data_IF_112813049016
#
_entry.id   IF_112813049016
#
_cell.length_a   1.000
_cell.length_b   1.000
_cell.length_c   1.000
_cell.angle_alpha   90.00
_cell.angle_beta   90.00
_cell.angle_gamma   90.00
#
_symmetry.space_group_name_H-M   'P 1'
#
loop_
_entity.id
_entity.type
_entity.pdbx_description
1 polymer ?
#
# COMPACT_ATOMS: atom_id res chain seq x y z
N UNK A 1 7.49 18.53 52.95
CA UNK A 1 8.00 17.67 52.08
C UNK A 1 7.02 16.84 51.66
N UNK A 2 7.03 16.70 50.26
CA UNK A 2 6.13 15.47 49.18
C UNK A 2 7.33 15.10 48.51
N UNK A 3 7.26 13.77 48.30
CA UNK A 3 8.10 12.67 47.34
C UNK A 3 8.19 12.77 46.01
N UNK A 4 9.04 13.17 45.05
CA UNK A 4 8.66 13.23 43.46
C UNK A 4 8.91 12.23 42.92
N UNK A 5 8.27 10.94 43.08
CA UNK A 5 8.63 9.75 42.86
C UNK A 5 7.50 8.80 41.65
N UNK A 6 6.59 9.75 41.33
CA UNK A 6 4.84 8.98 41.01
C UNK A 6 4.89 9.44 39.78
N UNK A 7 5.14 10.13 39.06
CA UNK A 7 4.94 10.57 37.61
C UNK A 7 5.99 10.17 36.36
N UNK A 8 7.34 9.39 36.65
CA UNK A 8 7.86 8.53 36.13
C UNK A 8 7.07 7.46 34.85
N UNK A 9 6.56 6.75 36.82
CA UNK A 9 5.92 5.29 35.69
C UNK A 9 4.59 5.57 35.10
N UNK A 10 3.84 6.92 34.77
CA UNK A 10 2.88 6.74 34.24
C UNK A 10 3.04 6.64 32.94
N UNK A 11 3.99 8.05 32.22
CA UNK A 11 4.68 7.65 31.00
C UNK A 11 5.31 6.80 30.43
N UNK A 12 6.21 5.50 31.03
CA UNK A 12 7.01 4.99 30.33
C UNK A 12 5.92 3.61 30.25
N UNK A 13 4.32 3.81 31.08
CA UNK A 13 3.41 2.74 30.67
C UNK A 13 2.40 3.11 29.44
N UNK A 14 2.64 4.36 29.11
CA UNK A 14 1.75 4.64 27.91
C UNK A 14 2.15 4.96 26.71
N UNK A 15 4.04 5.06 26.83
CA UNK A 15 4.89 4.83 25.78
C UNK A 15 4.93 3.52 25.18
N UNK A 16 5.12 2.43 26.16
CA UNK A 16 4.92 0.81 25.67
C UNK A 16 3.46 0.59 24.72
N UNK A 17 2.23 0.97 25.33
CA UNK A 17 1.43 0.47 24.78
C UNK A 17 0.99 1.05 23.50
N UNK A 18 1.41 2.87 23.34
CA UNK A 18 1.29 3.18 21.69
C UNK A 18 1.91 2.28 20.80
N UNK A 19 3.26 1.73 21.22
CA UNK A 19 4.34 1.17 20.87
C UNK A 19 3.96 -0.22 20.10
N UNK A 20 3.36 -0.99 20.83
CA UNK A 20 2.93 -2.22 20.90
C UNK A 20 1.22 -2.41 19.28
N UNK A 21 0.72 -1.12 19.79
CA UNK A 21 -0.36 -1.02 18.74
C UNK A 21 -0.25 -0.61 16.82
N UNK A 22 1.48 -0.21 16.83
CA UNK A 22 1.29 0.41 15.49
C UNK A 22 2.26 -1.38 14.59
N UNK A 23 2.41 -2.17 15.23
CA UNK A 23 3.05 -2.91 14.74
C UNK A 23 2.11 -4.15 13.77
N UNK A 24 0.95 -4.58 14.41
CA UNK A 24 0.18 -5.50 14.05
C UNK A 24 -0.73 -5.36 12.60
N UNK A 25 -0.57 -4.32 12.50
CA UNK A 25 -1.73 -3.47 11.12
C UNK A 25 -1.10 -4.19 9.88
N UNK A 26 0.61 -3.97 9.44
CA UNK A 26 1.22 -4.67 8.07
C UNK A 26 0.92 -5.89 8.31
N UNK A 27 0.49 -6.64 9.21
CA UNK A 27 0.62 -7.65 9.68
C UNK A 27 -0.48 -8.69 9.37
N UNK A 28 -1.74 -7.77 9.56
CA UNK A 28 -3.02 -8.14 8.73
C UNK A 28 -3.18 -7.98 7.36
N UNK A 29 -2.75 -7.37 6.95
CA UNK A 29 -3.04 -6.58 5.49
C UNK A 29 -2.05 -7.83 4.82
N UNK A 30 -1.22 -8.39 5.34
CA UNK A 30 -0.23 -9.62 5.01
C UNK A 30 -0.35 -11.22 5.58
N UNK A 31 -1.37 -11.16 6.75
CA UNK A 31 -1.37 -12.76 7.07
C UNK A 31 -2.95 -12.91 6.95
N UNK A 32 -3.60 -12.36 6.28
CA UNK A 32 -4.93 -11.91 5.79
C UNK A 32 -4.78 -13.15 4.18
N UNK A 33 -3.55 -13.82 4.25
CA UNK A 33 -2.91 -14.29 2.55
C UNK A 33 -2.89 -16.01 2.85
N UNK A 34 -2.00 -16.30 3.81
CA UNK A 34 -1.35 -17.49 3.74
C UNK A 34 -1.98 -18.91 4.22
N UNK A 35 -3.15 -18.81 4.29
CA UNK A 35 -4.39 -19.87 4.85
C UNK A 35 -5.16 -21.05 3.63
N UNK A 36 -5.71 -19.86 2.74
CA UNK A 36 -6.49 -20.24 2.05
C UNK A 36 -5.89 -21.10 0.28
N UNK A 37 -4.46 -20.61 -0.04
CA UNK A 37 -3.84 -21.53 -1.11
C UNK A 37 -3.43 -22.91 -0.98
N UNK A 38 -3.50 -23.19 0.48
CA UNK A 38 -3.57 -24.72 0.51
C UNK A 38 -4.46 -25.98 0.16
N UNK A 39 -5.39 -24.99 0.02
CA UNK A 39 -6.83 -26.18 0.30
C UNK A 39 -7.45 -26.06 -1.21
N UNK A 40 -7.11 -24.98 -1.88
CA UNK A 40 -7.43 -24.49 -3.40
C UNK A 40 -6.63 -25.84 -4.74
N UNK A 41 -5.49 -25.52 -4.15
CA UNK A 41 -4.43 -26.30 -4.70
C UNK A 41 -4.54 -27.76 -4.90
N UNK A 42 -5.11 -28.67 -4.05
CA UNK A 42 -5.49 -29.72 -4.12
C UNK A 42 -6.95 -30.33 -4.84
N UNK A 43 -7.54 -29.15 -5.20
CA UNK A 43 -8.78 -29.49 -6.16
C UNK A 43 -8.82 -28.95 -7.91
N UNK A 44 -7.94 -28.44 -7.88
CA UNK A 44 -7.63 -27.71 -9.54
C UNK A 44 -6.30 -28.43 -10.45
N UNK A 45 -7.73 -29.55 -11.08
CA UNK A 45 -6.60 -30.06 -12.23
C UNK A 45 -5.77 -29.48 -13.28
N UNK A 46 -4.67 -29.76 -13.56
CA UNK A 46 -4.09 -29.29 -14.37
C UNK A 46 -4.13 -28.27 -15.29
N UNK A 47 -3.29 -27.03 -15.47
CA UNK A 47 -3.31 -26.36 -16.18
C UNK A 47 -2.63 -26.95 -17.54
N UNK A 48 -3.95 -26.38 -18.86
CA UNK A 48 -3.32 -26.63 -19.90
C UNK A 48 -2.11 -25.53 -20.15
N UNK A 49 -1.13 -26.05 -20.96
CA UNK A 49 0.14 -25.52 -21.12
C UNK A 49 0.10 -24.08 -21.87
N UNK A 50 0.00 -23.02 -21.67
CA UNK A 50 0.16 -21.60 -22.28
C UNK A 50 0.80 -21.26 -21.69
N UNK A 51 2.36 -21.74 -21.68
CA UNK A 51 3.52 -20.83 -20.81
C UNK A 51 3.94 -19.81 -21.57
N UNK A 52 3.42 -18.45 -21.93
CA UNK A 52 4.09 -17.83 -21.75
C UNK A 52 4.72 -17.21 -20.33
N UNK A 53 5.89 -17.84 -20.15
CA UNK A 53 6.54 -17.58 -19.02
C UNK A 53 7.20 -16.33 -19.32
N UNK A 54 7.09 -15.22 -18.85
CA UNK A 54 7.68 -14.00 -19.17
C UNK A 54 8.72 -14.29 -17.73
N UNK A 55 9.51 -14.55 -18.04
CA UNK A 55 10.80 -14.75 -16.92
C UNK A 55 11.21 -13.37 -16.52
N UNK A 56 10.34 -12.61 -16.22
CA UNK A 56 10.76 -11.56 -15.17
C UNK A 56 12.22 -11.55 -15.04
N UNK A 57 13.13 -11.33 -16.07
CA UNK A 57 14.91 -11.23 -15.97
C UNK A 57 14.93 -10.42 -14.77
N UNK A 58 15.40 -10.90 -13.76
CA UNK A 58 16.04 -9.97 -12.77
C UNK A 58 16.87 -9.05 -13.23
N UNK A 59 16.11 -8.06 -13.53
CA UNK A 59 16.93 -6.55 -14.02
C UNK A 59 17.97 -6.77 -13.15
N UNK A 60 19.40 -6.97 -14.03
CA UNK A 60 20.88 -6.68 -13.37
C UNK A 60 20.74 -5.31 -12.81
N UNK A 61 20.71 -5.21 -11.43
CA UNK A 61 20.49 -4.55 -10.45
C UNK A 61 22.22 -3.68 -10.49
N UNK A 62 22.05 -2.90 -11.56
CA UNK A 62 23.39 -1.32 -11.45
C UNK A 62 22.39 -0.50 -10.57
N UNK A 63 21.19 -0.45 -10.18
CA UNK A 63 20.10 0.92 -9.59
C UNK A 63 20.84 0.73 -7.93
N UNK A 64 21.55 -0.71 -7.55
CA UNK A 64 21.83 -0.45 -6.53
C UNK A 64 22.73 0.56 -5.64
N UNK A 65 23.14 1.75 -6.09
CA UNK A 65 23.32 2.79 -5.67
C UNK A 65 23.42 3.92 -6.21
N UNK A 66 22.59 5.22 -5.18
CA UNK A 66 22.15 6.39 -5.47
C UNK A 66 23.61 7.57 -5.18
N UNK A 67 23.46 8.40 -5.98
CA UNK A 67 24.21 9.76 -5.94
C UNK A 67 23.74 10.69 -5.52
N UNK A 68 23.91 11.30 -4.65
CA UNK A 68 22.71 12.67 -3.67
C UNK A 68 23.74 13.02 -2.99
N UNK A 69 23.29 14.64 -2.87
CA UNK A 69 24.45 15.29 -2.00
C UNK A 69 25.85 14.95 -2.22
N UNK A 70 26.57 14.68 -3.64
CA UNK A 70 27.67 14.52 -3.29
C UNK A 70 28.47 13.38 -2.36
N UNK A 71 27.19 12.55 -2.62
CA UNK A 71 27.92 11.12 -1.41
C UNK A 71 27.43 9.81 -2.12
N UNK A 72 27.82 8.87 -2.00
CA UNK A 72 27.21 7.63 -2.91
C UNK A 72 26.21 7.15 -1.64
N UNK A 73 25.23 6.33 -2.13
CA UNK A 73 24.53 5.26 -0.99
C UNK A 73 24.02 4.09 -1.96
N UNK A 74 23.78 3.09 -0.81
CA UNK A 74 24.13 1.62 -1.52
C UNK A 74 22.60 1.31 -0.59
N UNK A 75 21.79 0.66 -1.33
CA UNK A 75 20.72 0.20 -0.96
C UNK A 75 21.24 -0.97 0.53
N UNK A 76 20.31 -0.69 1.87
CA UNK A 76 20.34 -1.17 2.79
C UNK A 76 20.61 -2.61 3.07
N UNK A 77 21.36 -3.36 3.65
CA UNK A 77 21.45 -4.86 3.39
C UNK A 77 19.80 -5.38 4.21
N UNK A 78 19.63 -6.61 3.66
CA UNK A 78 18.47 -7.02 4.14
C UNK A 78 17.56 -6.37 3.92
N UNK A 79 17.20 -5.36 3.48
CA UNK A 79 16.21 -4.72 3.11
C UNK A 79 14.96 -5.29 1.92
N UNK A 80 14.17 -5.39 2.58
CA UNK A 80 12.58 -6.08 1.85
C UNK A 80 11.56 -5.25 1.17
N UNK A 81 11.43 -4.43 -0.07
CA UNK A 81 10.72 -4.07 -0.20
C UNK A 81 9.38 -4.68 -1.02
N UNK A 82 8.57 -4.03 -0.42
CA UNK A 82 7.00 -4.33 -1.01
C UNK A 82 5.82 -3.57 -1.20
N UNK A 83 4.99 -3.74 -2.28
CA UNK A 83 4.07 -2.29 -2.67
C UNK A 83 3.03 -3.40 -2.58
N UNK A 84 2.12 -2.19 -1.91
CA UNK A 84 0.64 -2.48 -1.62
C UNK A 84 -0.37 -1.50 -2.25
N UNK A 85 -1.36 -2.30 -2.97
CA UNK A 85 -2.33 -1.71 -3.99
C UNK A 85 -3.70 -2.01 -3.45
N UNK A 86 -4.34 -0.70 -3.53
CA UNK A 86 -6.03 -0.73 -2.80
C UNK A 86 -6.74 -0.80 -4.66
N UNK A 87 -6.86 -1.55 -4.65
CA UNK A 87 -7.73 -1.50 -6.50
C UNK A 87 -8.97 -0.91 -6.59
N UNK A 88 -9.25 0.13 -7.35
CA UNK A 88 -10.79 0.60 -7.36
C UNK A 88 -11.22 -0.21 -8.97
N UNK A 89 -11.65 -1.53 -8.76
CA UNK A 89 -12.12 -2.34 -10.12
C UNK A 89 -13.36 -1.89 -10.28
N UNK A 90 -13.79 -1.25 -11.33
CA UNK A 90 -15.39 -0.79 -11.57
C UNK A 90 -15.63 -1.17 -12.41
N UNK A 91 -16.69 -1.96 -12.21
CA UNK A 91 -17.77 -3.55 -13.18
C UNK A 91 -17.27 -2.92 -14.50
N UNK A 92 -16.49 -3.82 -15.26
CA UNK A 92 -16.49 -3.80 -16.68
C UNK A 92 -17.56 -3.72 -17.49
N UNK A 93 -17.84 -2.41 -17.73
CA UNK A 93 -18.90 -2.01 -18.85
C UNK A 93 -18.58 -2.66 -20.16
N UNK A 94 -18.06 -4.34 -20.11
CA UNK A 94 -17.74 -5.06 -21.50
C UNK A 94 -16.28 -5.64 -21.15
N UNK A 95 -16.59 -6.67 -20.76
CA UNK A 95 -15.23 -7.43 -20.61
C UNK A 95 -14.37 -7.29 -22.19
N UNK A 96 -13.29 -6.78 -22.00
CA UNK A 96 -12.67 -6.33 -22.98
C UNK A 96 -11.78 -7.34 -22.92
N UNK A 97 -12.13 -8.52 -24.12
CA UNK A 97 -10.26 -9.23 -24.61
C UNK A 97 -9.01 -8.18 -24.45
N UNK A 98 -9.40 -6.68 -24.41
CA UNK A 98 -8.19 -5.58 -25.00
C UNK A 98 -7.19 -5.54 -23.06
N UNK A 99 -6.39 -5.15 -23.58
CA UNK A 99 -5.06 -4.73 -22.34
C UNK A 99 -5.46 -3.10 -21.51
N UNK A 100 -6.78 -2.95 -22.11
CA UNK A 100 -6.95 -1.86 -21.02
C UNK A 100 -8.30 -2.02 -20.63
N UNK A 101 -8.50 -1.53 -18.99
CA UNK A 101 -9.49 -1.42 -18.31
C UNK A 101 -9.45 -0.78 -17.59
N UNK A 102 -10.33 -0.70 -16.91
CA UNK A 102 -11.14 0.59 -16.03
C UNK A 102 -10.36 0.11 -14.37
N UNK A 103 -9.61 -0.21 -14.16
CA UNK A 103 -9.19 -0.59 -13.09
C UNK A 103 -8.12 0.49 -12.92
N UNK A 104 -7.80 0.86 -11.47
CA UNK A 104 -7.43 2.18 -11.05
C UNK A 104 -6.40 1.39 -9.35
N UNK A 105 -4.86 1.69 -9.73
CA UNK A 105 -5.12 1.91 -8.02
C UNK A 105 -4.71 3.13 -7.11
N UNK A 106 -5.98 2.95 -6.52
CA UNK A 106 -6.31 3.60 -5.61
C UNK A 106 -5.81 4.86 -4.39
N UNK A 107 -4.92 3.58 -4.09
CA UNK A 107 -3.97 3.38 -2.69
C UNK A 107 -2.92 2.57 -2.91
N UNK A 108 -1.58 3.04 -2.84
CA UNK A 108 -0.20 2.93 -3.28
C UNK A 108 0.53 3.27 -2.25
N UNK A 109 1.23 1.99 -1.28
CA UNK A 109 1.82 2.23 -0.27
C UNK A 109 3.43 1.27 -0.67
N UNK A 110 4.64 1.50 -0.77
CA UNK A 110 6.06 0.87 -0.40
C UNK A 110 6.12 1.25 0.79
N UNK A 111 6.39 -0.56 1.47
CA UNK A 111 7.20 -0.66 2.40
C UNK A 111 8.40 -0.82 2.62
N UNK A 112 9.43 -0.41 3.58
CA UNK A 112 10.85 -0.56 3.63
C UNK A 112 10.84 -1.42 4.91
N UNK A 113 10.82 -2.55 4.51
CA UNK A 113 10.98 -3.63 5.75
C UNK A 113 12.58 -3.91 6.38
N UNK A 114 13.03 -3.69 7.07
CA UNK A 114 14.67 -3.73 7.27
C UNK A 114 14.74 -4.94 8.56
N UNK A 115 14.95 -5.92 8.13
CA UNK A 115 15.06 -6.76 8.58
C UNK A 115 16.48 -7.33 9.71
N UNK A 116 17.42 -6.37 9.30
CA UNK A 116 18.40 -6.27 10.34
C UNK A 116 18.09 -5.28 11.29
N UNK A 117 17.66 -4.44 11.13
CA UNK A 117 17.17 -3.57 12.33
C UNK A 117 15.68 -4.00 12.70
N UNK A 118 15.04 -4.62 12.56
CA UNK A 118 13.45 -5.27 13.00
C UNK A 118 12.44 -3.95 12.77
N UNK A 119 12.67 -3.30 11.83
CA UNK A 119 11.82 -2.20 11.83
C UNK A 119 10.99 -2.23 10.57
N UNK A 120 10.25 -1.21 10.06
CA UNK A 120 9.47 -1.21 8.73
C UNK A 120 8.92 0.64 8.67
N UNK A 121 9.09 0.87 7.62
CA UNK A 121 8.59 2.31 7.22
C UNK A 121 7.24 2.61 6.16
N UNK A 122 6.33 3.11 5.79
CA UNK A 122 6.15 3.32 4.53
C UNK A 122 6.19 4.69 3.94
N UNK A 123 6.11 4.60 2.82
CA UNK A 123 6.11 5.64 1.60
C UNK A 123 4.79 6.12 1.20
N UNK A 124 3.69 6.29 1.27
CA UNK A 124 2.61 6.75 1.00
C UNK A 124 2.19 7.38 -0.08
N UNK A 125 2.14 6.72 -1.86
CA UNK A 125 2.53 7.56 -3.13
C UNK A 125 0.99 8.11 -3.15
N UNK A 126 0.53 9.51 -3.88
CA UNK A 126 -0.35 10.18 -3.99
C UNK A 126 -1.11 9.33 -5.17
N UNK A 127 -2.14 8.85 -5.57
CA UNK A 127 -2.86 8.35 -6.70
C UNK A 127 -2.58 8.77 -8.19
N UNK A 128 -2.48 10.41 -7.92
CA UNK A 128 -2.62 11.33 -9.13
C UNK A 128 -1.11 11.67 -9.25
N UNK A 129 -0.36 11.04 -8.84
CA UNK A 129 1.05 11.32 -9.04
C UNK A 129 1.67 10.97 -10.56
N UNK A 130 1.70 12.22 -10.89
CA UNK A 130 2.50 12.43 -12.61
C UNK A 130 3.97 11.74 -12.61
N UNK A 131 4.16 10.48 -13.77
CA UNK A 131 5.27 9.36 -13.43
C UNK A 131 5.19 8.65 -15.07
N UNK A 132 6.01 8.08 -15.83
CA UNK A 132 5.69 7.41 -16.49
C UNK A 132 5.67 5.55 -16.59
N UNK A 133 4.70 5.50 -17.30
CA UNK A 133 3.32 4.34 -17.32
C UNK A 133 3.62 3.85 -18.63
N UNK A 134 3.78 1.92 -18.80
CA UNK A 134 3.87 1.63 -19.75
C UNK A 134 2.55 1.10 -20.35
N UNK A 135 2.11 1.85 -21.51
CA UNK A 135 0.63 1.90 -22.25
C UNK A 135 0.48 0.50 -23.26
N UNK A 136 -0.58 -0.01 -23.15
CA UNK A 136 -0.68 -1.12 -24.18
C UNK A 136 -1.84 -0.75 -25.22
N UNK A 137 -1.10 -1.21 -26.36
CA UNK A 137 -2.29 -1.44 -27.64
C UNK A 137 -3.87 -2.50 -27.59
N UNK A 138 -4.77 -1.88 -28.04
CA UNK A 138 -5.78 -2.83 -27.98
C UNK A 138 -5.40 -4.22 -27.92
N UNK A 139 -4.56 -5.14 -29.01
CA UNK A 139 -4.43 -6.40 -29.24
C UNK A 139 -3.20 -6.65 -28.04
N UNK A 140 -3.19 -6.22 -27.06
CA UNK A 140 -2.16 -6.37 -25.62
C UNK A 140 -0.81 -6.35 -25.96
N UNK A 141 -0.54 -5.77 -27.19
CA UNK A 141 1.15 -5.73 -26.99
C UNK A 141 1.39 -4.33 -26.36
N UNK A 142 2.63 -4.30 -26.09
CA UNK A 142 3.51 -2.86 -25.20
C UNK A 142 3.41 -1.74 -26.63
N UNK A 143 3.10 -0.98 -26.36
CA UNK A 143 3.26 0.25 -26.80
C UNK A 143 4.39 1.40 -26.26
N UNK A 144 4.04 2.46 -25.90
CA UNK A 144 4.84 3.63 -24.95
C UNK A 144 5.36 3.98 -23.68
N UNK A 145 5.80 4.55 -23.01
CA UNK A 145 5.87 5.03 -21.58
C UNK A 145 5.17 5.86 -22.14
N UNK A 146 4.06 6.58 -21.59
CA UNK A 146 3.70 8.05 -21.31
C UNK A 146 3.38 8.26 -20.08
N UNK A 147 3.73 9.91 -20.22
CA UNK A 147 3.60 10.38 -18.98
C UNK A 147 2.04 10.57 -18.25
N UNK A 148 1.48 10.03 -17.06
CA UNK A 148 0.00 9.93 -16.74
C UNK A 148 0.43 9.87 -15.14
N UNK A 149 -0.91 9.82 -14.63
CA UNK A 149 -1.17 9.67 -13.41
C UNK A 149 -0.83 8.08 -12.71
N UNK A 150 -0.13 7.82 -11.94
CA UNK A 150 0.53 6.63 -11.32
C UNK A 150 -0.73 5.42 -11.03
N UNK A 151 -1.83 6.12 -10.83
CA UNK A 151 -3.03 5.08 -10.48
C UNK A 151 -3.39 4.33 -11.61
N UNK A 152 -3.33 4.90 -13.24
CA UNK A 152 -3.79 4.54 -13.94
C UNK A 152 -2.50 3.12 -14.76
N UNK A 153 -1.60 2.96 -14.20
CA UNK A 153 -0.87 1.72 -14.54
C UNK A 153 -1.09 0.80 -14.08
N UNK A 154 -2.07 0.10 -13.44
CA UNK A 154 -2.96 -0.63 -12.86
C UNK A 154 -4.05 -0.94 -14.01
N UNK A 155 -4.66 0.05 -15.07
CA UNK A 155 -5.54 -0.04 -15.97
C UNK A 155 -4.79 -0.47 -17.40
N UNK A 156 -3.47 -1.08 -17.08
CA UNK A 156 -2.43 -1.54 -18.80
C UNK A 156 -2.17 -2.95 -18.27
N UNK A 157 -2.17 -3.95 -19.13
CA UNK A 157 -2.11 -5.75 -18.63
C UNK A 157 -3.27 -6.47 -19.42
N UNK A 158 -2.97 -7.81 -19.69
CA UNK A 158 -3.65 -8.79 -20.28
C UNK A 158 -4.47 -9.09 -19.19
N UNK A 159 -3.25 -9.45 -17.81
CA UNK A 159 -3.67 -10.38 -16.98
C UNK A 159 -3.89 -9.46 -15.74
N UNK A 160 -4.57 -10.17 -14.40
CA UNK A 160 -4.78 -9.10 -13.41
C UNK A 160 -3.18 -8.94 -12.72
N UNK A 161 -2.18 -10.16 -12.55
CA UNK A 161 -1.17 -10.17 -12.47
C UNK A 161 -0.13 -8.85 -13.72
N UNK A 162 -0.50 -9.12 -14.75
CA UNK A 162 0.25 -7.93 -15.59
C UNK A 162 -0.25 -6.99 -15.24
N UNK A 163 -1.01 -5.93 -14.77
CA UNK A 163 -1.40 -5.00 -14.15
C UNK A 163 -0.91 -4.46 -13.06
N UNK A 164 -0.36 -5.61 -11.87
CA UNK A 164 0.16 -5.40 -10.59
C UNK A 164 1.56 -5.19 -11.24
N UNK A 165 2.16 -5.81 -12.30
CA UNK A 165 3.40 -5.73 -12.36
C UNK A 165 3.95 -4.19 -13.21
N UNK A 166 2.74 -3.63 -14.13
CA UNK A 166 2.81 -2.84 -14.65
C UNK A 166 3.06 -1.91 -13.49
N UNK A 167 1.91 -1.74 -12.34
CA UNK A 167 2.36 -0.58 -11.71
C UNK A 167 3.32 -0.34 -10.80
N UNK A 168 4.32 -1.77 -10.41
CA UNK A 168 5.53 -1.99 -10.04
C UNK A 168 6.32 -1.46 -10.50
N UNK A 169 6.57 -1.97 -12.13
CA UNK A 169 7.28 -0.99 -12.86
C UNK A 169 6.97 0.61 -12.58
N UNK A 170 6.25 1.50 -12.94
CA UNK A 170 5.84 2.59 -12.69
C UNK A 170 6.32 2.97 -11.17
N UNK A 171 5.56 2.67 -10.20
CA UNK A 171 6.25 3.10 -8.91
C UNK A 171 7.65 2.66 -8.54
N UNK A 172 8.34 1.92 -9.33
CA UNK A 172 9.95 1.76 -9.22
C UNK A 172 10.58 3.02 -10.07
N UNK A 173 9.94 3.07 -11.39
CA UNK A 173 10.69 4.49 -12.12
C UNK A 173 10.61 5.53 -11.57
N UNK A 174 9.30 5.85 -10.60
CA UNK A 174 8.97 6.65 -9.75
C UNK A 174 10.04 7.00 -8.66
N UNK A 175 10.61 5.41 -7.88
CA UNK A 175 11.58 5.82 -6.67
C UNK A 175 12.50 5.43 -7.27
N UNK A 176 13.38 6.25 -8.12
CA UNK A 176 15.00 6.34 -8.90
C UNK A 176 15.01 4.70 -9.43
N UNK A 177 14.05 4.13 -10.18
CA UNK A 177 14.56 2.69 -10.36
C UNK A 177 14.86 1.50 -9.42
N UNK A 178 14.17 1.84 -8.24
CA UNK A 178 14.33 1.21 -6.95
C UNK A 178 13.66 -0.27 -7.05
N UNK A 179 14.23 -1.10 -6.65
CA UNK A 179 13.77 -3.00 -6.46
C UNK A 179 12.50 -2.64 -5.95
N UNK A 180 11.00 -3.26 -6.31
CA UNK A 180 10.30 -3.84 -5.45
C UNK A 180 10.22 -5.27 -5.62
N UNK A 181 10.64 -5.83 -4.07
CA UNK A 181 10.86 -7.43 -4.19
C UNK A 181 9.46 -8.11 -4.29
N UNK A 182 8.25 -7.71 -3.41
CA UNK A 182 6.62 -7.87 -3.69
C UNK A 182 5.76 -6.80 -4.10
N UNK A 183 4.51 -7.50 -4.60
CA UNK A 183 3.41 -6.69 -4.50
C UNK A 183 2.33 -7.42 -4.05
N UNK A 184 1.47 -6.67 -3.06
CA UNK A 184 0.29 -7.16 -2.75
C UNK A 184 -0.69 -6.57 -3.15
N UNK A 185 -1.86 -6.39 -4.19
CA UNK A 185 -3.30 -6.16 -4.85
C UNK A 185 -4.02 -6.71 -3.30
N UNK A 186 -4.89 -5.68 -3.74
CA UNK A 186 -6.42 -5.88 -2.51
C UNK A 186 -7.29 -4.81 -3.48
N UNK A 187 -8.39 -5.59 -3.45
CA UNK A 187 -9.70 -4.89 -4.34
C UNK A 187 -10.41 -3.60 -3.23
N UNK A 188 -10.46 -2.58 -3.77
CA UNK A 188 -11.43 -1.83 -2.53
C UNK A 188 -12.61 -2.14 -1.41
N UNK A 189 -13.58 -3.29 -2.58
CA UNK A 189 -14.68 -4.15 -2.50
C UNK A 189 -14.40 -5.00 -0.91
N UNK A 190 -13.20 -5.45 -0.83
CA UNK A 190 -12.90 -5.73 0.10
C UNK A 190 -12.71 -5.28 1.98
N UNK A 191 -13.09 -4.03 1.11
CA UNK A 191 -12.58 -3.13 2.62
C UNK A 191 -13.70 -3.19 3.47
N UNK A 192 -15.15 -3.64 3.03
CA UNK A 192 -16.22 -4.28 3.63
C UNK A 192 -16.25 -5.76 4.43
N UNK A 193 -15.45 -6.51 3.83
CA UNK A 193 -15.26 -7.45 4.53
C UNK A 193 -14.27 -7.69 5.66
N UNK A 194 -13.08 -6.81 5.38
CA UNK A 194 -11.55 -6.22 6.29
C UNK A 194 -12.28 -5.73 7.64
N UNK A 195 -13.59 -4.85 7.61
CA UNK A 195 -14.36 -3.99 8.50
C UNK A 195 -14.89 -5.19 9.64
N UNK A 196 -16.14 -6.34 8.82
CA UNK A 196 -16.87 -7.23 8.87
C UNK A 196 -15.84 -8.26 10.21
N UNK A 197 -14.76 -8.72 9.36
CA UNK A 197 -14.05 -9.54 10.55
C UNK A 197 -13.27 -9.25 11.60
N UNK A 198 -13.25 -7.78 11.66
CA UNK A 198 -13.08 -7.25 13.43
C UNK A 198 -14.17 -6.44 13.78
N UNK A 199 -15.63 -6.89 13.31
CA UNK A 199 -17.12 -6.79 13.83
C UNK A 199 -17.21 -5.25 13.82
N UNK A 200 -16.62 -4.32 12.85
CA UNK A 200 -16.85 -2.89 12.64
C UNK A 200 -15.59 -2.07 13.25
N UNK A 201 -14.83 -1.21 12.45
CA UNK A 201 -14.10 -0.20 12.95
C UNK A 201 -15.23 0.71 13.38
N UNK A 202 -14.34 1.48 14.25
CA UNK A 202 -14.55 2.38 15.48
C UNK A 202 -14.09 3.83 15.21
N UNK A 203 -14.56 4.77 13.93
CA UNK A 203 -13.60 5.95 13.79
C UNK A 203 -14.19 7.18 14.12
N UNK A 204 -13.32 7.99 14.18
CA UNK A 204 -13.56 9.61 14.65
C UNK A 204 -14.10 9.83 12.81
N UNK A 205 -15.42 10.63 13.24
CA UNK A 205 -15.38 11.22 11.61
C UNK A 205 -14.88 12.46 11.37
N UNK A 206 -13.93 12.49 10.17
CA UNK A 206 -13.68 13.94 10.23
C UNK A 206 -15.23 14.81 9.25
N UNK A 207 -14.13 16.16 9.05
CA UNK A 207 -15.50 17.30 8.57
C UNK A 207 -15.44 16.98 6.92
N UNK A 208 -16.86 17.21 6.64
CA UNK A 208 -17.74 16.99 5.07
C UNK A 208 -17.65 15.29 4.79
N UNK A 209 -18.07 14.44 5.67
CA UNK A 209 -18.49 13.29 5.44
C UNK A 209 -19.83 13.49 5.18
N UNK A 210 -20.68 13.72 5.57
CA UNK A 210 -22.63 14.04 6.35
C UNK A 210 -23.16 13.65 4.74
N UNK A 211 -22.67 13.88 3.62
CA UNK A 211 -23.19 13.96 2.25
C UNK A 211 -23.57 12.25 1.74
N UNK A 212 -22.40 11.28 2.47
CA UNK A 212 -22.02 9.74 2.11
C UNK A 212 -22.58 9.36 2.69
N UNK A 213 -23.23 9.80 4.16
CA UNK A 213 -23.53 8.64 5.36
C UNK A 213 -24.50 9.99 6.38
N UNK A 214 -25.63 9.99 6.83
CA UNK A 214 -25.69 10.88 7.88
C UNK A 214 -25.44 10.45 9.19
N UNK A 215 -25.01 9.30 9.36
CA UNK A 215 -24.24 8.72 10.56
C UNK A 215 -22.71 9.82 10.42
N UNK A 216 -22.42 10.16 9.59
CA UNK A 216 -20.75 10.82 9.60
C UNK A 216 -20.71 11.98 9.64
N UNK A 217 -21.28 12.59 10.78
CA UNK A 217 -20.77 13.93 11.74
C UNK A 217 -19.88 14.48 12.13
N UNK A 218 -19.40 15.28 11.45
CA UNK A 218 -17.67 16.00 11.99
C UNK A 218 -17.86 15.68 13.59
N UNK A 219 -16.68 14.83 14.06
CA UNK A 219 -16.38 14.43 14.91
C UNK A 219 -17.14 13.33 16.33
N UNK A 220 -17.98 12.70 15.06
CA UNK A 220 -19.04 11.85 15.94
C UNK A 220 -17.38 10.59 15.76
N UNK A 221 -18.28 9.58 16.82
CA UNK A 221 -17.55 8.34 17.00
C UNK A 221 -19.12 6.71 16.36
N UNK A 222 -18.15 7.11 14.96
CA UNK A 222 -18.80 5.27 14.20
C UNK A 222 -18.28 4.33 14.40
N UNK A 223 -18.95 3.30 14.69
CA UNK A 223 -18.66 1.96 13.93
C UNK A 223 -19.42 2.05 12.96
N UNK A 224 -18.25 1.75 12.15
CA UNK A 224 -18.79 1.00 10.47
C UNK A 224 -19.07 -0.13 10.56
N UNK A 225 -20.38 -0.04 9.60
CA UNK A 225 -21.30 -1.49 9.23
C UNK A 225 -21.00 -1.75 7.97
N UNK A 226 -20.27 -2.61 7.59
CA UNK A 226 -20.53 -3.56 5.97
C UNK A 226 -20.12 -2.25 5.24
N UNK A 227 -21.18 -1.56 4.41
CA UNK A 227 -20.71 -0.90 3.40
C UNK A 227 -20.01 0.56 3.36
N UNK A 228 -20.41 1.20 4.53
CA UNK A 228 -20.28 2.05 5.41
C UNK A 228 -18.54 2.45 5.86
N UNK A 229 -17.72 1.18 5.59
CA UNK A 229 -16.46 1.40 5.93
C UNK A 229 -16.05 1.48 4.41
N UNK A 230 -16.32 0.78 3.43
CA UNK A 230 -16.31 1.74 2.05
C UNK A 230 -16.50 3.03 1.69
N UNK A 231 -17.84 3.62 2.41
CA UNK A 231 -18.02 4.81 1.99
C UNK A 231 -17.41 5.16 2.62
N UNK A 232 -16.63 5.53 4.04
CA UNK A 232 -16.00 6.08 4.56
C UNK A 232 -14.28 6.08 3.65
N UNK A 233 -13.91 5.38 3.27
CA UNK A 233 -12.42 5.08 2.63
C UNK A 233 -12.50 5.56 1.48
N UNK A 234 -13.58 5.67 0.40
CA UNK A 234 -13.84 5.99 -0.87
C UNK A 234 -14.80 7.28 -1.56
N UNK A 235 -15.32 7.75 -0.41
CA UNK A 235 -16.48 9.10 -0.80
C UNK A 235 -15.44 10.61 -1.34
N UNK A 236 -16.33 10.77 -2.33
CA UNK A 236 -15.46 12.39 -2.13
C UNK A 236 -16.05 12.91 -1.66
N UNK A 237 -15.34 13.71 -0.89
CA UNK A 237 -16.02 15.11 -0.04
C UNK A 237 -16.59 16.37 -1.14
N UNK A 238 -17.89 16.54 -0.43
CA UNK A 238 -19.13 17.95 -0.87
C UNK A 238 -18.76 19.23 -0.98
N UNK A 239 -16.89 19.74 -0.30
CA UNK A 239 -16.57 20.49 -0.38
C UNK A 239 -15.39 20.80 -1.60
N UNK A 240 -15.17 21.93 -1.64
CA UNK A 240 -15.03 22.90 -3.08
C UNK A 240 -13.45 22.23 -2.83
N UNK A 241 -13.16 22.14 -2.23
CA UNK A 241 -11.73 21.74 -2.10
C UNK A 241 -11.27 20.12 -2.20
N UNK A 242 -12.23 19.43 -2.30
CA UNK A 242 -11.88 17.78 -2.07
C UNK A 242 -10.32 17.41 -3.00
N UNK A 243 -9.49 17.23 -2.45
CA UNK A 243 -7.98 16.91 -2.71
C UNK A 243 -7.96 15.71 -2.14
N UNK A 244 -6.92 14.36 -3.51
CA UNK A 244 -6.97 13.00 -2.57
C UNK A 244 -6.38 12.91 -1.11
N UNK A 245 -5.81 14.41 -1.06
CA UNK A 245 -4.88 14.62 0.29
C UNK A 245 -6.18 13.79 1.18
N UNK A 246 -7.09 14.49 1.14
CA UNK A 246 -8.10 14.48 2.62
C UNK A 246 -8.77 12.67 2.48
N UNK A 247 -8.46 12.09 1.03
CA UNK A 247 -8.98 10.91 0.97
C UNK A 247 -8.31 9.85 1.85
N UNK A 248 -6.87 10.23 1.27
CA UNK A 248 -6.01 9.51 1.92
C UNK A 248 -5.64 9.79 3.52
N UNK A 249 -6.13 11.06 3.90
CA UNK A 249 -6.30 10.86 5.48
C UNK A 249 -7.41 9.71 6.26
N UNK A 250 -8.17 9.93 5.61
CA UNK A 250 -9.06 8.61 5.71
C UNK A 250 -8.78 7.53 5.49
N UNK A 251 -8.56 7.13 4.10
CA UNK A 251 -7.67 5.90 4.66
C UNK A 251 -6.66 5.60 5.95
N UNK A 252 -5.86 6.42 6.36
CA UNK A 252 -5.12 6.51 7.10
C UNK A 252 -6.03 6.28 8.36
N UNK A 253 -6.76 6.80 9.02
CA UNK A 253 -7.72 6.94 9.90
C UNK A 253 -8.16 5.79 10.20
N UNK A 254 -8.82 5.00 8.99
CA UNK A 254 -9.53 3.32 8.91
C UNK A 254 -8.31 2.64 9.38
N UNK A 255 -7.67 2.67 8.50
CA UNK A 255 -6.42 1.49 8.40
C UNK A 255 -6.23 1.23 10.20
N UNK A 256 -5.40 2.65 10.57
CA UNK A 256 -4.72 2.70 11.97
C UNK A 256 -6.32 1.87 12.87
N UNK A 257 -7.50 2.66 13.14
CA UNK A 257 -8.29 1.95 13.97
C UNK A 257 -8.93 0.66 13.33
N UNK A 258 -8.59 -0.21 12.42
CA UNK A 258 -8.74 -1.34 11.64
C UNK A 258 -7.86 -2.44 12.55
N UNK A 259 -6.75 -1.75 12.49
CA UNK A 259 -5.18 -2.39 12.79
C UNK A 259 -5.18 -2.95 14.12
N UNK A 260 -6.03 -1.68 15.29
CA UNK A 260 -5.89 -1.28 16.50
C UNK A 260 -6.53 -2.93 16.69
N UNK A 261 -7.86 -3.14 16.97
CA UNK A 261 -8.93 -3.70 16.72
C UNK A 261 -8.83 -5.29 16.06
N UNK A 262 -8.07 -5.08 14.99
CA UNK A 262 -7.56 -7.00 14.50
C UNK A 262 -6.31 -7.25 15.20
N UNK A 263 -5.57 -6.53 15.82
CA UNK A 263 -4.53 -6.91 17.11
C UNK A 263 -5.24 -7.60 18.10
N UNK A 264 -6.45 -7.01 18.66
CA UNK A 264 -6.90 -7.66 19.36
C UNK A 264 -7.87 -8.81 19.64
N UNK A 265 -8.10 -8.88 17.93
CA UNK A 265 -8.59 -10.39 17.96
C UNK A 265 -7.73 -11.15 17.68
N UNK A 266 -6.60 -11.42 17.06
CA UNK A 266 -5.21 -11.89 17.23
C UNK A 266 -4.95 -12.38 18.67
N UNK A 267 -4.88 -11.52 19.40
CA UNK A 267 -4.64 -11.69 20.82
C UNK A 267 -5.06 -12.96 21.24
N UNK A 268 -6.40 -13.10 20.69
CA UNK A 268 -7.47 -14.26 21.63
C UNK A 268 -8.12 -15.16 20.78
N UNK A 269 -7.36 -14.86 19.32
CA UNK A 269 -7.87 -16.13 18.72
C UNK A 269 -6.75 -16.24 17.50
N UNK A 270 -6.21 -17.37 17.97
CA UNK A 270 -4.67 -17.27 16.51
C UNK A 270 -5.01 -18.10 15.62
N UNK A 271 -6.65 -18.39 15.21
CA UNK A 271 -7.10 -18.81 13.85
C UNK A 271 -7.50 -17.45 12.84
N UNK A 272 -7.50 -16.17 13.49
CA UNK A 272 -8.16 -15.05 13.00
C UNK A 272 -7.50 -14.86 12.06
N UNK A 273 -6.03 -15.02 11.90
CA UNK A 273 -4.99 -14.18 10.60
C UNK A 273 -5.68 -15.25 9.63
N UNK A 274 -5.57 -16.54 9.58
CA UNK A 274 -6.31 -17.26 9.03
C UNK A 274 -7.61 -17.40 8.18
N UNK A 275 -8.16 -16.46 9.19
CA UNK A 275 -9.90 -16.88 8.66
C UNK A 275 -9.98 -15.71 7.76
N UNK A 276 -9.19 -14.19 8.19
CA UNK A 276 -9.22 -13.49 7.39
C UNK A 276 -8.59 -13.29 6.01
N UNK A 277 -7.31 -14.28 5.63
CA UNK A 277 -7.02 -14.51 4.38
C UNK A 277 -7.82 -15.83 3.55
N UNK A 278 -8.49 -16.37 3.97
CA UNK A 278 -9.63 -17.36 3.31
C UNK A 278 -10.88 -16.23 2.64
N UNK A 279 -11.29 -15.17 3.96
CA UNK A 279 -12.40 -14.99 3.31
C UNK A 279 -12.05 -13.42 2.10
N UNK A 280 -10.53 -12.99 1.80
CA UNK A 280 -9.97 -12.45 0.96
C UNK A 280 -9.72 -12.98 -0.15
N UNK A 281 -9.31 -14.26 -0.12
CA UNK A 281 -8.87 -15.07 -1.54
C UNK A 281 -9.22 -14.37 -2.85
N UNK A 282 -10.15 -14.23 -3.00
CA UNK A 282 -11.01 -13.58 -4.40
C UNK A 282 -10.96 -12.26 -4.53
N UNK A 283 -10.53 -11.58 -3.37
CA UNK A 283 -10.16 -9.96 -3.84
C UNK A 283 -8.89 -9.62 -3.88
N UNK A 284 -8.29 -10.52 -4.07
CA UNK A 284 -6.95 -10.37 -3.83
C UNK A 284 -5.77 -11.07 -5.19
N UNK A 285 -4.39 -10.21 -5.48
CA UNK A 285 -3.00 -10.72 -6.46
C UNK A 285 -2.06 -10.06 -5.69
N UNK A 286 -1.03 -11.39 -5.63
CA UNK A 286 -0.29 -10.93 -5.02
C UNK A 286 1.12 -12.25 -5.72
N UNK A 287 2.40 -11.86 -6.10
CA UNK A 287 3.68 -12.51 -6.30
C UNK A 287 4.15 -13.40 -5.08
N UNK A 288 3.42 -13.18 -3.56
CA UNK A 288 3.66 -14.28 -2.67
C UNK A 288 2.81 -15.33 -2.31
N UNK A 289 3.37 -16.36 -1.46
CA UNK A 289 3.13 -17.54 -1.49
C UNK A 289 2.30 -17.08 -0.32
N UNK A 290 1.05 -17.72 0.01
CA UNK A 290 0.56 -17.86 1.30
C UNK A 290 1.25 -17.94 2.87
N UNK A 291 2.35 -19.16 2.48
CA UNK A 291 3.24 -19.35 3.47
C UNK A 291 4.20 -18.20 3.87
N UNK A 292 5.07 -17.53 2.71
CA UNK A 292 5.31 -16.59 2.52
C UNK A 292 4.79 -14.81 3.08
N UNK A 293 3.36 -15.02 3.10
CA UNK A 293 3.01 -14.28 3.20
C UNK A 293 2.42 -14.45 4.84
N UNK A 294 2.33 -15.32 5.59
CA UNK A 294 2.30 -15.56 6.69
C UNK A 294 3.46 -15.38 7.61
N UNK A 295 4.56 -15.91 6.89
CA UNK A 295 5.77 -15.66 7.36
C UNK A 295 6.36 -14.40 7.84
N UNK A 296 6.27 -13.47 6.49
CA UNK A 296 6.08 -11.89 7.11
C UNK A 296 5.62 -11.19 7.69
N UNK A 297 4.34 -12.18 7.57
CA UNK A 297 3.69 -11.51 9.48
C UNK A 297 4.07 -11.73 10.49
N UNK A 298 4.32 -12.59 10.64
CA UNK A 298 5.01 -13.18 12.34
C UNK A 298 6.32 -12.31 12.21
N UNK A 299 7.13 -12.46 11.35
CA UNK A 299 8.03 -11.37 11.22
C UNK A 299 7.98 -10.14 11.75
N UNK A 300 6.64 -9.30 10.94
CA UNK A 300 6.75 -7.96 11.64
C UNK A 300 6.11 -7.55 12.94
N UNK A 301 4.87 -8.08 13.27
CA UNK A 301 4.60 -8.60 14.53
C UNK A 301 5.65 -7.90 15.39
N UNK A 302 7.01 -8.79 15.28
CA UNK A 302 8.24 -8.18 16.34
C UNK A 302 9.17 -6.94 15.99
N UNK A 303 8.61 -6.64 14.90
CA UNK A 303 9.36 -5.17 14.11
C UNK A 303 9.02 -3.92 14.75
N UNK A 304 9.78 -3.44 14.95
CA UNK A 304 8.74 -1.34 15.24
C UNK A 304 8.90 -1.08 13.95
N UNK A 305 7.29 -0.83 14.11
CA UNK A 305 6.79 0.31 13.27
C UNK A 305 7.32 1.85 13.24
N UNK A 306 7.90 2.70 12.33
CA UNK A 306 8.00 3.68 12.06
C UNK A 306 7.10 4.83 11.85
N UNK A 307 6.18 4.05 11.35
CA UNK A 307 4.88 5.20 10.87
C UNK A 307 5.02 5.36 9.15
N UNK A 308 4.11 6.20 8.63
CA UNK A 308 4.10 6.33 7.50
C UNK A 308 3.99 7.95 6.86
N UNK A 309 5.26 7.93 6.05
CA UNK A 309 5.81 9.00 5.56
C UNK A 309 4.47 9.63 4.73
N UNK A 310 4.05 10.58 3.83
CA UNK A 310 3.67 11.10 2.47
C UNK A 310 4.93 11.72 1.58
N UNK A 311 4.51 11.99 0.06
CA UNK A 311 5.31 12.73 -1.00
C UNK A 311 4.73 14.38 -0.42
N UNK A 312 5.44 15.30 -0.91
CA UNK A 312 5.59 16.32 -0.94
C UNK A 312 5.28 17.20 -2.24
N UNK A 313 4.62 18.07 -2.93
CA UNK A 313 4.66 17.88 -4.43
C UNK A 313 3.30 19.29 -4.47
N UNK A 314 2.77 19.48 -5.53
CA UNK A 314 1.74 20.59 -6.09
C UNK A 314 0.74 19.85 -6.30
N UNK A 315 0.03 20.20 -6.28
CA UNK A 315 -1.69 19.58 -6.89
C UNK A 315 -1.78 21.02 -8.29
N UNK A 316 -1.83 20.79 -9.08
CA UNK A 316 -2.55 20.67 -10.57
C UNK A 316 -4.40 20.63 -10.63
N UNK A 317 -5.32 21.44 -10.87
CA UNK A 317 -6.42 21.14 -11.07
C UNK A 317 -6.63 20.94 -12.57
N UNK A 318 -7.51 20.80 -12.59
CA UNK A 318 -8.52 20.25 -13.88
C UNK A 318 -8.17 21.08 -14.97
N UNK A 319 -8.36 22.73 -14.72
CA UNK A 319 -8.36 24.00 -15.40
C UNK A 319 -7.24 24.15 -15.53
N UNK A 320 -5.60 23.38 -15.07
CA UNK A 320 -4.22 23.95 -14.97
C UNK A 320 -3.44 22.52 -14.99
N UNK A 321 -4.40 21.75 -15.30
CA UNK A 321 -3.90 20.66 -15.90
C UNK A 321 -2.29 20.04 -17.00
N UNK A 322 -1.13 19.77 -17.26
CA UNK A 322 -0.88 19.94 -17.95
C UNK A 322 -0.88 18.98 -19.25
N UNK A 323 -1.30 18.02 -18.66
CA UNK A 323 -1.24 16.41 -19.60
C UNK A 323 -2.21 15.87 -19.75
N UNK A 324 -3.54 15.80 -18.99
CA UNK A 324 -4.43 15.28 -18.61
C UNK A 324 -5.49 16.04 -18.78
N UNK A 325 -6.82 15.37 -18.64
CA UNK A 325 -8.23 16.40 -18.03
C UNK A 325 -8.92 15.80 -17.02
N UNK A 326 -7.75 15.60 -15.72
CA UNK A 326 -8.20 15.45 -14.75
C UNK A 326 -7.06 15.94 -13.84
N UNK A 327 -6.73 16.49 -12.46
CA UNK A 327 -5.93 16.47 -11.74
C UNK A 327 -4.46 16.35 -11.39
N UNK A 328 -3.26 16.69 -11.50
CA UNK A 328 -2.07 15.73 -11.68
C UNK A 328 -0.96 16.33 -10.33
N UNK A 329 -1.06 15.43 -9.71
CA UNK A 329 0.62 15.63 -8.89
C UNK A 329 1.73 15.41 -8.78
N UNK A 330 2.27 16.72 -9.03
CA UNK A 330 3.75 16.73 -9.37
C UNK A 330 4.72 16.69 -8.28
N UNK A 331 4.95 15.58 -7.67
CA UNK A 331 6.04 15.22 -6.68
C UNK A 331 7.07 16.44 -6.62
N UNK A 332 7.49 16.85 -5.37
CA UNK A 332 8.88 17.23 -5.17
C UNK A 332 9.88 16.10 -5.44
N UNK A 333 10.90 16.37 -6.39
CA UNK A 333 11.78 15.16 -6.92
C UNK A 333 12.72 14.94 -5.63
N UNK A 334 13.10 16.66 -4.90
CA UNK A 334 14.55 16.58 -4.46
C UNK A 334 13.74 15.71 -2.81
N UNK A 335 12.72 16.00 -2.23
CA UNK A 335 11.86 16.00 -1.01
C UNK A 335 11.99 14.18 -1.31
N UNK A 336 11.61 13.74 -2.61
CA UNK A 336 11.19 12.41 -2.62
C UNK A 336 12.74 11.72 -2.71
N UNK A 337 13.48 12.09 -3.66
CA UNK A 337 15.18 11.46 -3.07
C UNK A 337 15.44 11.50 -1.79
N UNK A 338 15.36 12.05 -1.32
CA UNK A 338 15.93 12.43 0.13
C UNK A 338 14.77 11.07 1.24
N UNK A 339 13.65 11.15 1.13
CA UNK A 339 12.77 10.15 1.66
C UNK A 339 13.49 8.88 1.15
N UNK A 340 13.65 8.62 0.17
CA UNK A 340 14.33 7.19 -0.56
C UNK A 340 15.57 6.72 -0.24
N UNK A 341 15.96 7.96 0.29
CA UNK A 341 17.41 7.06 0.45
C UNK A 341 17.24 7.01 2.25
N UNK A 342 16.59 7.86 2.63
CA UNK A 342 16.72 7.65 4.42
C UNK A 342 15.76 6.35 4.70
N UNK A 343 14.96 5.82 3.58
CA UNK A 343 14.02 4.44 3.84
C UNK A 343 14.73 3.33 3.34
N UNK A 344 15.27 3.72 2.24
CA UNK A 344 15.33 2.32 2.00
C UNK A 344 17.43 2.07 1.66
N UNK A 345 17.92 3.10 1.46
CA UNK A 345 19.51 3.36 1.73
C UNK A 345 20.13 3.82 3.04
N UNK A 346 21.61 3.14 2.60
CA UNK A 346 22.58 3.83 3.59
C UNK A 346 24.18 4.49 3.15
N UNK A 347 24.43 5.16 3.67
CA UNK A 347 25.94 5.88 2.82
C UNK A 347 26.89 4.67 2.61
N UNK A 348 27.39 4.79 1.52
CA UNK A 348 28.33 3.65 1.41
C UNK A 348 30.22 4.35 1.71
N UNK A 349 30.67 3.59 2.45
CA UNK A 349 31.89 3.68 2.77
C UNK A 349 32.46 4.40 1.69
N UNK A 350 33.35 5.45 1.99
CA UNK A 350 34.23 6.15 0.87
C UNK A 350 35.43 5.11 1.01
N UNK A 351 35.52 4.13 -0.26
CA UNK A 351 37.03 3.71 0.40
C UNK A 351 38.44 4.70 0.48
N UNK A 352 38.70 4.44 1.27
CA UNK A 352 39.47 5.47 2.30
C UNK A 352 41.07 4.78 1.10
N UNK A 353 41.39 5.47 0.49
CA UNK A 353 42.64 5.46 -0.69
C UNK A 353 43.49 4.78 0.08
N UNK A 354 43.82 3.50 -0.42
CA UNK A 354 45.16 2.83 0.19
C UNK A 354 46.16 2.50 -0.43
#
# INVERSE_FOLDING_TARGET
MKPPFLYNTFMAKKIKKDTILTVVGLIITVCAFAGAVFAVTKMISKPKDDTETTTYSKQNNNASTLYFDGKNYKIKDNMEVILIMGIDDREDIGSSQFAIHNSQADVLYVYAVDHKNKTYQAIQLNRETMTGIQTYNADGTKDTIAEAQICLAHSYGKTEQGRCLNTVDAVSGLLFNMRVDHYISLRMDAISILNDQVGGVTVTVPAGLEAADPAFKEGAKVKLQGKQAELFVRSRMSLENDTNEFRMERQQIFMKAWMEQANAKMDIDSGFALGLVLSLSDYMTSDMSANALSDLANQLKEYKNLGTVKTIGETLLESEAKISAFREYYVDSDDLERKVIELFYEEKPTDSEG
#
